data_IF_165514633256
#
_entry.id   IF_165514633256
#
_cell.length_a   1.000
_cell.length_b   1.000
_cell.length_c   1.000
_cell.angle_alpha   90.00
_cell.angle_beta   90.00
_cell.angle_gamma   90.00
#
_symmetry.space_group_name_H-M   'P 1'
#
loop_
_entity.id
_entity.type
_entity.pdbx_description
1 polymer ?
#
# COMPACT_ATOMS: atom_id res chain seq x y z
N UNK A 1 9.55 -14.89 6.18
CA UNK A 1 7.61 -14.11 6.59
C UNK A 1 7.85 -12.67 7.29
N UNK A 2 7.82 -11.82 6.06
CA UNK A 2 8.04 -10.56 6.67
C UNK A 2 6.86 -9.79 6.69
N UNK A 3 5.37 -10.15 7.05
CA UNK A 3 4.85 -9.40 6.98
C UNK A 3 4.20 -9.91 8.33
N UNK A 4 3.90 -8.88 9.29
CA UNK A 4 3.28 -9.35 10.22
C UNK A 4 1.68 -8.25 10.00
N UNK A 5 0.46 -8.67 11.13
CA UNK A 5 -0.93 -8.25 11.33
C UNK A 5 -0.56 -7.10 12.09
N UNK A 6 -0.85 -6.02 11.87
CA UNK A 6 -1.33 -4.91 12.92
C UNK A 6 -2.55 -5.19 13.99
N UNK A 7 -2.00 -4.08 14.91
CA UNK A 7 -3.26 -4.50 15.71
C UNK A 7 -4.02 -3.28 16.37
N UNK A 8 -5.43 -3.14 15.67
CA UNK A 8 -5.74 -1.98 16.10
C UNK A 8 -6.81 -1.60 17.06
N UNK A 9 -7.57 -0.75 17.49
CA UNK A 9 -7.69 -0.42 18.57
C UNK A 9 -9.31 -0.77 17.68
N UNK A 10 -10.11 -1.48 18.61
CA UNK A 10 -11.70 -1.85 18.18
C UNK A 10 -12.71 -1.33 18.96
N UNK A 11 -13.87 -1.19 18.52
CA UNK A 11 -14.57 -0.92 18.73
C UNK A 11 -15.58 -1.86 18.62
N UNK A 12 -17.23 -1.84 19.01
CA UNK A 12 -18.20 -2.80 18.96
C UNK A 12 -17.98 -2.70 17.09
N UNK A 13 -18.04 -2.12 16.62
CA UNK A 13 -18.04 -2.03 15.45
C UNK A 13 -17.57 -1.65 14.19
N UNK A 14 -16.29 -1.03 15.24
CA UNK A 14 -15.11 -0.23 14.21
C UNK A 14 -13.64 -0.79 14.58
N UNK A 15 -12.52 -1.32 13.59
CA UNK A 15 -11.03 -1.10 13.59
C UNK A 15 -10.71 -0.04 13.19
N UNK A 16 -9.56 0.92 14.23
CA UNK A 16 -8.85 2.11 14.09
C UNK A 16 -7.41 1.79 14.28
N UNK A 17 -6.41 2.13 13.08
CA UNK A 17 -5.47 1.65 12.90
C UNK A 17 -4.39 3.27 12.67
N UNK A 18 -3.88 3.27 14.14
CA UNK A 18 -2.71 4.47 14.22
C UNK A 18 -1.61 4.05 12.98
N UNK A 19 -1.93 4.53 12.08
CA UNK A 19 -0.75 4.89 10.63
C UNK A 19 0.74 5.09 11.62
N UNK A 20 0.98 6.25 12.18
CA UNK A 20 1.82 6.78 12.57
C UNK A 20 2.48 5.95 13.68
N UNK A 21 1.28 4.84 14.39
CA UNK A 21 2.50 4.61 15.56
C UNK A 21 3.16 3.24 15.07
N UNK A 22 2.14 3.12 13.76
CA UNK A 22 2.84 1.01 12.91
C UNK A 22 3.62 1.58 12.32
N UNK A 23 4.13 2.32 12.12
CA UNK A 23 5.48 2.43 11.23
C UNK A 23 7.05 1.62 12.07
N UNK A 24 7.76 1.08 11.22
CA UNK A 24 8.72 0.19 11.68
C UNK A 24 9.63 0.60 10.39
N UNK A 25 10.82 0.39 10.54
CA UNK A 25 12.14 0.16 9.19
C UNK A 25 12.86 -0.64 9.55
N UNK A 26 13.22 -0.94 8.80
CA UNK A 26 14.79 -2.43 9.14
C UNK A 26 15.62 -2.04 7.59
N UNK A 27 17.04 -2.22 8.19
CA UNK A 27 18.44 -1.74 6.97
C UNK A 27 18.52 -2.85 6.06
N UNK A 28 17.76 -3.73 6.34
CA UNK A 28 18.16 -4.58 4.84
C UNK A 28 16.79 -4.74 3.87
N UNK A 29 15.74 -4.75 4.17
CA UNK A 29 14.30 -4.20 3.44
C UNK A 29 13.25 -3.45 4.27
N UNK A 30 12.26 -3.43 3.17
CA UNK A 30 11.55 -2.78 3.64
C UNK A 30 10.19 -3.76 4.72
N UNK A 31 9.67 -3.05 5.49
CA UNK A 31 8.59 -3.32 6.40
C UNK A 31 7.67 -2.96 5.94
N UNK A 32 6.86 -4.54 6.51
CA UNK A 32 5.18 -4.17 5.66
C UNK A 32 4.65 -4.52 6.39
N UNK A 33 3.42 -4.30 7.32
CA UNK A 33 2.57 -4.54 8.00
C UNK A 33 1.04 -4.66 7.48
N UNK A 34 0.31 -5.81 7.40
CA UNK A 34 -1.01 -6.20 6.99
C UNK A 34 -2.06 -5.18 8.41
N UNK A 35 -2.92 -4.28 7.60
CA UNK A 35 -3.86 -3.72 8.62
C UNK A 35 -4.91 -4.79 8.31
N UNK A 36 -5.64 -4.96 7.34
CA UNK A 36 -6.76 -6.12 7.54
C UNK A 36 -6.56 -6.41 5.50
N UNK A 37 -7.38 -7.82 5.61
CA UNK A 37 -7.47 -8.48 4.58
C UNK A 37 -9.01 -9.21 4.67
N UNK A 38 -10.19 -8.52 3.80
CA UNK A 38 -11.19 -8.89 3.33
C UNK A 38 -11.55 -10.05 1.82
N UNK A 39 -12.30 -10.06 1.87
CA UNK A 39 -12.99 -10.60 0.82
C UNK A 39 -12.83 -9.40 -0.51
N UNK A 40 -12.96 -8.37 0.27
CA UNK A 40 -13.71 -6.98 -0.69
C UNK A 40 -12.02 -5.57 -0.96
N UNK A 41 -11.42 -5.84 0.55
CA UNK A 41 -10.59 -5.20 0.82
C UNK A 41 -9.71 -5.56 1.06
N UNK A 42 -8.02 -5.23 0.70
CA UNK A 42 -6.77 -5.79 1.08
C UNK A 42 -5.91 -3.97 1.34
N UNK A 43 -5.69 -3.99 2.90
CA UNK A 43 -4.80 -2.88 2.50
C UNK A 43 -3.60 -3.40 3.92
N UNK A 44 -2.28 -2.52 3.42
CA UNK A 44 -1.23 -2.92 4.10
C UNK A 44 -0.50 -1.22 4.43
N UNK A 45 0.61 -1.54 5.01
CA UNK A 45 1.40 0.04 5.35
C UNK A 45 3.06 -0.96 4.98
N UNK A 46 3.31 0.25 4.45
CA UNK A 46 4.85 -0.51 4.36
C UNK A 46 5.93 0.52 3.92
N UNK A 47 7.03 0.29 4.83
CA UNK A 47 7.53 1.64 5.07
C UNK A 47 8.96 0.99 4.40
N UNK A 48 10.04 2.17 3.85
CA UNK A 48 10.95 2.25 3.41
C UNK A 48 12.27 3.19 3.67
N UNK A 49 13.31 2.58 3.91
CA UNK A 49 14.43 3.54 4.42
C UNK A 49 15.02 3.68 2.57
N UNK A 50 15.63 4.59 2.82
CA UNK A 50 16.72 5.35 1.23
C UNK A 50 17.30 4.04 0.77
N UNK A 51 16.95 3.90 -0.74
CA UNK A 51 17.10 2.93 -1.60
C UNK A 51 16.54 1.36 -1.73
N UNK A 52 15.59 1.47 -0.58
CA UNK A 52 14.54 0.39 -0.50
C UNK A 52 13.51 0.46 -1.79
N UNK A 53 12.92 -0.64 -2.06
CA UNK A 53 11.59 -0.56 -3.22
C UNK A 53 10.97 -1.83 -2.71
N UNK A 54 9.67 -1.63 -3.80
CA UNK A 54 9.20 -3.26 -4.16
C UNK A 54 9.33 -3.44 -5.40
N UNK A 55 9.90 -4.76 -5.63
CA UNK A 55 9.88 -5.03 -7.28
C UNK A 55 8.73 -4.87 -8.54
N UNK A 56 8.81 -4.73 -9.14
CA UNK A 56 7.70 -4.63 -10.25
C UNK A 56 6.87 -5.55 -10.31
N UNK A 57 5.77 -5.58 -10.38
CA UNK A 57 4.78 -6.61 -10.37
C UNK A 57 3.23 -6.04 -10.79
N UNK A 58 2.39 -7.02 -10.97
CA UNK A 58 1.29 -6.50 -11.55
C UNK A 58 -0.16 -7.65 -10.34
N UNK A 59 -1.08 -6.50 -10.73
CA UNK A 59 -2.46 -7.31 -9.97
C UNK A 59 -3.87 -7.71 -11.06
N UNK A 60 -3.66 -8.75 -11.66
CA UNK A 60 -4.26 -8.61 -12.77
C UNK A 60 -6.14 -8.83 -12.20
N UNK A 61 -6.40 -8.21 -11.09
CA UNK A 61 -8.05 -8.25 -11.18
C UNK A 61 -8.39 -7.19 -9.99
N UNK A 62 -6.85 -7.11 -9.41
CA UNK A 62 -7.46 -5.77 -8.06
C UNK A 62 -7.17 -4.39 -8.24
N UNK A 63 -7.72 -3.32 -8.72
CA UNK A 63 -7.74 -2.23 -8.81
C UNK A 63 -7.11 -1.58 -7.19
N UNK A 64 -5.91 -0.51 -7.61
CA UNK A 64 -5.30 -0.32 -6.31
C UNK A 64 -5.21 1.16 -5.91
N UNK A 65 -5.51 1.63 -5.14
CA UNK A 65 -4.88 3.26 -4.12
C UNK A 65 -3.83 3.08 -3.82
N UNK A 66 -2.77 3.63 -3.64
CA UNK A 66 -1.61 4.06 -2.57
C UNK A 66 -1.40 5.54 -2.29
N UNK A 67 -1.41 5.68 -0.90
CA UNK A 67 -1.51 7.26 -0.30
C UNK A 67 -0.12 6.91 0.50
N UNK A 68 0.75 8.23 0.54
CA UNK A 68 1.73 8.74 0.97
C UNK A 68 1.95 9.36 1.47
N UNK A 69 1.92 8.46 3.20
CA UNK A 69 2.21 9.22 4.30
C UNK A 69 3.16 9.87 4.88
N UNK A 70 4.88 9.48 4.36
CA UNK A 70 6.00 10.27 4.89
C UNK A 70 6.91 10.29 3.59
N UNK A 71 7.63 10.97 3.46
CA UNK A 71 8.28 11.00 2.52
C UNK A 71 7.82 11.26 1.27
N UNK A 72 8.73 10.47 0.08
CA UNK A 72 8.17 10.80 -1.46
C UNK A 72 8.36 9.76 -2.00
N UNK A 73 7.64 8.73 -2.34
CA UNK A 73 7.76 7.87 -3.32
C UNK A 73 7.65 7.96 -4.90
N UNK A 74 8.46 7.31 -5.93
CA UNK A 74 8.77 6.91 -6.86
C UNK A 74 8.48 5.82 -7.31
N UNK A 75 7.42 6.32 -8.38
CA UNK A 75 6.78 4.71 -8.65
C UNK A 75 6.94 4.86 -10.20
N UNK A 76 6.73 3.59 -10.79
CA UNK A 76 6.45 3.05 -12.22
C UNK A 76 5.30 2.61 -12.21
N UNK A 77 4.20 3.20 -12.97
CA UNK A 77 3.46 2.93 -13.36
C UNK A 77 2.86 2.73 -14.84
N UNK A 78 2.50 1.81 -15.31
CA UNK A 78 2.34 1.62 -16.84
C UNK A 78 3.46 1.75 -17.58
N UNK A 79 4.56 1.97 -17.38
CA UNK A 79 5.36 2.10 -18.10
C UNK A 79 5.73 4.08 -17.91
N UNK A 80 5.34 4.66 -16.69
CA UNK A 80 5.22 5.95 -16.39
C UNK A 80 6.09 6.02 -15.26
N UNK A 81 7.00 7.07 -15.32
CA UNK A 81 7.54 7.50 -13.78
C UNK A 81 6.57 8.93 -13.12
N UNK A 82 6.30 8.22 -11.97
CA UNK A 82 5.17 9.28 -10.95
C UNK A 82 5.91 9.75 -10.03
N UNK A 83 6.19 10.78 -9.41
CA UNK A 83 6.09 11.30 -8.66
C UNK A 83 5.43 11.28 -6.90
N UNK A 84 5.23 10.46 -6.10
CA UNK A 84 3.78 10.63 -5.34
C UNK A 84 4.28 11.50 -3.82
N UNK A 85 4.54 12.67 -3.74
CA UNK A 85 5.13 13.23 -2.14
C UNK A 85 3.83 12.49 -1.24
N UNK A 86 4.09 12.99 0.27
CA UNK A 86 3.63 13.01 1.07
C UNK A 86 1.66 13.66 1.42
N UNK A 87 0.84 13.04 1.53
CA UNK A 87 -0.59 13.72 1.62
C UNK A 87 -0.88 13.35 0.12
N UNK A 88 -0.08 12.84 -0.74
CA UNK A 88 -1.10 12.22 -1.57
C UNK A 88 -1.01 11.13 -2.10
N UNK A 89 -2.74 10.70 -2.77
CA UNK A 89 -2.92 9.46 -3.42
C UNK A 89 -2.68 9.09 -4.49
N UNK A 90 -2.10 8.08 -5.14
CA UNK A 90 -2.48 7.63 -6.98
C UNK A 90 -3.20 6.22 -6.63
N UNK A 91 -3.79 6.24 -7.80
CA UNK A 91 -4.91 5.39 -8.15
C UNK A 91 -4.33 4.95 -9.30
N UNK A 92 -4.47 3.43 -9.62
CA UNK A 92 -4.79 2.42 -11.04
C UNK A 92 -5.41 1.58 -11.39
N UNK A 93 -5.70 1.03 -12.57
CA UNK A 93 -6.78 0.32 -12.75
C UNK A 93 -6.20 -1.08 -12.69
N UNK A 94 -6.61 -2.23 -12.33
CA UNK A 94 -6.10 -3.27 -12.39
C UNK A 94 -5.23 -3.77 -13.78
N UNK A 95 -4.57 -4.67 -13.33
CA UNK A 95 -3.78 -4.65 -14.74
C UNK A 95 -2.35 -4.30 -15.18
N UNK A 96 -2.14 -3.16 -14.28
CA UNK A 96 -1.23 -2.41 -14.56
C UNK A 96 -0.28 -2.54 -13.97
N UNK A 97 1.27 -2.58 -14.48
CA UNK A 97 2.45 -3.42 -13.91
C UNK A 97 3.15 -2.25 -13.11
N UNK A 98 3.48 -1.80 -12.09
CA UNK A 98 4.09 -1.03 -11.08
C UNK A 98 5.04 -1.28 -10.50
N UNK A 99 5.57 -0.48 -9.87
CA UNK A 99 6.79 -0.80 -8.35
C UNK A 99 6.59 0.97 -7.43
N UNK A 100 7.12 0.76 -6.25
CA UNK A 100 7.51 1.67 -5.09
C UNK A 100 8.56 1.73 -5.07
N UNK A 101 9.44 2.99 -5.09
CA UNK A 101 10.68 3.35 -4.90
C UNK A 101 11.30 4.39 -3.94
N UNK A 102 11.97 4.10 -2.58
CA UNK A 102 12.06 5.43 -2.20
C UNK A 102 13.54 5.43 -2.53
N UNK A 103 14.09 6.70 -3.37
CA UNK A 103 14.76 7.10 -3.68
C UNK A 103 15.64 8.72 -2.89
N UNK A 104 15.40 8.27 -1.52
CA UNK A 104 15.95 8.91 -0.52
C UNK A 104 15.35 10.69 -0.66
N UNK A 105 16.06 11.11 0.05
CA UNK A 105 17.28 11.01 1.30
C UNK A 105 16.27 10.59 2.42
N UNK A 106 15.53 10.34 2.00
CA UNK A 106 14.88 10.35 3.86
C UNK A 106 13.88 9.11 3.72
N UNK A 107 13.00 9.02 4.33
CA UNK A 107 12.66 7.79 5.27
C UNK A 107 10.99 7.67 3.96
N UNK A 108 10.75 6.74 3.96
CA UNK A 108 9.18 6.43 2.57
C UNK A 108 8.16 5.62 3.51
N UNK A 109 6.55 6.26 3.53
CA UNK A 109 5.96 5.28 4.18
C UNK A 109 4.49 5.09 3.41
N UNK A 110 4.15 4.36 2.79
CA UNK A 110 2.82 4.14 1.85
C UNK A 110 1.57 3.51 3.20
N UNK A 111 0.87 3.57 2.14
CA UNK A 111 -0.63 2.30 2.72
C UNK A 111 -1.46 2.47 1.29
N UNK A 112 -1.39 1.13 1.21
CA UNK A 112 -1.99 0.77 -0.10
C UNK A 112 -2.98 0.05 0.13
N UNK A 113 -4.21 0.05 -0.86
CA UNK A 113 -5.78 -0.20 -0.11
C UNK A 113 -5.96 -1.08 -2.06
N UNK A 114 -6.25 -2.24 -2.08
CA UNK A 114 -6.67 -3.06 -2.98
C UNK A 114 -8.40 -3.38 -3.31
N UNK A 115 -8.59 -3.71 -4.17
CA UNK A 115 -9.94 -3.87 -4.24
C UNK A 115 -10.88 -4.76 -4.90
N UNK A 116 -11.08 -5.68 -4.67
CA UNK A 116 -11.43 -6.99 -5.37
C UNK A 116 -12.41 -6.69 -6.35
N UNK A 117 -12.41 -6.69 -7.70
CA UNK A 117 -13.50 -6.62 -8.87
C UNK A 117 -14.26 -7.30 -8.70
N UNK A 118 -14.13 -8.73 -8.33
CA UNK A 118 -14.73 -9.87 -8.31
C UNK A 118 -16.25 -9.81 -7.24
N UNK A 119 -15.98 -9.55 -6.20
CA UNK A 119 -16.90 -8.91 -5.36
C UNK A 119 -17.83 -8.09 -5.59
N UNK A 120 -17.54 -6.93 -6.12
CA UNK A 120 -17.75 -5.59 -6.79
C UNK A 120 -18.79 -6.19 -7.77
N UNK A 121 -18.59 -6.98 -8.48
CA UNK A 121 -19.44 -7.56 -9.75
C UNK A 121 -20.27 -8.34 -9.27
N UNK A 122 -20.34 -8.88 -8.24
CA UNK A 122 -21.24 -10.01 -7.89
C UNK A 122 -22.56 -8.92 -6.98
N UNK A 123 -21.60 -7.59 -6.37
CA UNK A 123 -23.05 -7.00 -5.56
C UNK A 123 -23.86 -5.97 -6.55
N UNK A 124 -22.81 -6.01 -8.14
CA UNK A 124 -23.43 -4.83 -9.24
C UNK A 124 -24.88 -5.66 -9.51
N UNK A 125 -24.57 -6.69 -9.60
CA UNK A 125 -25.83 -7.73 -10.46
C UNK A 125 -26.75 -8.12 -9.47
N UNK A 126 -26.24 -8.19 -7.92
CA UNK A 126 -27.42 -8.55 -6.69
C UNK A 126 -28.18 -7.77 -6.10
#
# INVERSE_FOLDING_TARGET
>A
MDEESAVPRTTGVAQVFDLHALKAFAPDKRVRKMLFKTDQLWSEIACYEPGQSTVMHVHPKEEEAIFVLEGTANMAIGGEEVVVPAGSIVKFRANVHHDVRNLGPGRCVIMFLKVNPKVLKGEARG
#
